data_IF_761966945611
#
_entry.id   IF_761966945611
#
_cell.length_a   1.000
_cell.length_b   1.000
_cell.length_c   1.000
_cell.angle_alpha   90.00
_cell.angle_beta   90.00
_cell.angle_gamma   90.00
#
_symmetry.space_group_name_H-M   'P 1'
#
loop_
_entity.id
_entity.type
_entity.pdbx_description
1 polymer ?
#
# COMPACT_ATOMS: atom_id res chain seq x y z
N UNK A 1 -30.37 29.48 2.60
CA UNK A 1 -29.48 28.71 3.33
C UNK A 1 -28.00 28.90 2.89
N UNK A 2 -27.14 30.19 3.48
CA UNK A 2 -25.98 30.77 2.71
C UNK A 2 -25.01 29.66 3.19
N UNK A 3 -24.62 28.91 2.26
CA UNK A 3 -23.10 28.36 2.29
C UNK A 3 -21.86 28.59 2.58
N UNK A 4 -21.55 29.27 3.76
CA UNK A 4 -20.61 30.21 4.11
C UNK A 4 -18.91 29.06 3.96
N UNK A 5 -18.75 28.08 3.21
CA UNK A 5 -17.84 27.45 3.32
C UNK A 5 -16.20 28.17 2.74
N UNK A 6 -15.93 29.06 3.63
CA UNK A 6 -14.41 28.98 3.03
C UNK A 6 -13.53 28.29 2.95
N UNK A 7 -13.37 27.66 1.80
CA UNK A 7 -12.42 26.99 1.46
C UNK A 7 -10.96 26.85 1.96
N UNK A 8 -10.52 26.84 2.62
CA UNK A 8 -8.74 27.48 2.75
C UNK A 8 -8.00 27.33 1.21
N UNK A 9 -7.42 27.99 0.99
CA UNK A 9 -6.39 28.11 -0.16
C UNK A 9 -5.54 26.69 0.27
N UNK A 10 -5.58 25.64 -1.22
CA UNK A 10 -4.29 24.67 -1.20
C UNK A 10 -3.02 25.46 -1.02
N UNK A 11 -2.21 24.63 0.58
CA UNK A 11 -0.59 25.78 0.47
C UNK A 11 0.11 24.46 0.36
N UNK A 12 -0.06 23.18 0.00
CA UNK A 12 0.70 22.53 0.36
C UNK A 12 1.62 22.12 -1.16
N UNK A 13 1.02 22.75 -2.45
CA UNK A 13 1.68 22.55 -3.66
C UNK A 13 2.21 23.57 -4.34
N UNK A 14 3.28 24.55 -4.54
CA UNK A 14 3.52 25.11 -5.39
C UNK A 14 3.56 24.33 -6.83
N UNK A 15 2.11 25.54 -7.82
CA UNK A 15 1.80 25.06 -8.78
C UNK A 15 2.81 25.66 -9.78
N UNK A 16 3.75 26.22 -9.49
CA UNK A 16 5.33 26.94 -10.18
C UNK A 16 6.20 25.78 -10.29
N UNK A 17 6.65 25.17 -9.34
CA UNK A 17 7.20 24.18 -8.80
C UNK A 17 7.49 22.98 -10.05
N UNK A 18 5.79 22.36 -9.59
CA UNK A 18 5.21 21.19 -10.21
C UNK A 18 5.70 20.16 -9.51
N UNK A 19 5.66 19.16 -9.72
CA UNK A 19 6.01 17.78 -8.64
C UNK A 19 7.29 17.78 -8.52
N UNK A 20 7.43 17.51 -7.17
CA UNK A 20 8.67 17.20 -7.18
C UNK A 20 9.51 16.09 -7.36
N UNK A 21 9.03 15.12 -7.23
CA UNK A 21 9.68 13.56 -7.89
C UNK A 21 9.98 14.23 -9.69
N UNK A 22 9.34 14.93 -10.23
CA UNK A 22 9.55 15.05 -11.36
C UNK A 22 10.98 15.72 -11.68
N UNK A 23 11.68 16.70 -10.93
CA UNK A 23 12.45 17.29 -10.52
C UNK A 23 13.39 16.32 -9.95
N UNK A 24 13.83 15.58 -9.08
CA UNK A 24 14.59 14.29 -8.87
C UNK A 24 14.43 13.41 -9.22
N UNK A 25 13.89 13.27 -10.79
CA UNK A 25 13.71 12.14 -11.57
C UNK A 25 14.87 12.55 -12.97
N UNK A 26 15.36 13.57 -13.03
CA UNK A 26 16.25 14.05 -13.75
C UNK A 26 16.37 13.85 -15.42
N UNK A 27 14.70 13.93 -15.95
CA UNK A 27 14.19 13.66 -16.91
C UNK A 27 13.60 11.95 -17.33
N UNK A 28 13.88 11.35 -16.24
CA UNK A 28 13.02 9.97 -15.67
C UNK A 28 11.41 10.40 -16.17
N UNK A 29 10.50 9.41 -16.29
CA UNK A 29 9.19 8.85 -16.07
C UNK A 29 9.05 8.59 -14.87
N UNK A 30 7.65 9.71 -14.17
CA UNK A 30 7.38 9.56 -12.84
C UNK A 30 6.00 9.43 -13.10
N UNK A 31 5.81 8.04 -11.99
CA UNK A 31 4.44 7.71 -12.51
C UNK A 31 4.21 7.32 -11.37
N UNK A 32 2.86 7.29 -10.52
CA UNK A 32 2.08 7.13 -9.26
C UNK A 32 1.70 5.44 -9.51
N UNK A 33 2.61 4.54 -8.68
CA UNK A 33 1.73 2.90 -8.63
C UNK A 33 0.90 2.88 -7.17
N UNK A 34 -0.05 2.73 -7.21
CA UNK A 34 -0.85 2.66 -6.12
C UNK A 34 -0.68 0.79 -5.71
N UNK A 35 -0.40 0.56 -4.31
CA UNK A 35 -0.77 -0.97 -4.12
C UNK A 35 -1.77 -1.46 -3.13
N UNK A 36 -2.89 -2.17 -3.17
CA UNK A 36 -3.44 -2.75 -2.59
C UNK A 36 -2.65 -3.70 -1.11
N UNK A 37 -3.08 -3.60 -0.38
CA UNK A 37 -2.83 -4.50 1.00
C UNK A 37 -3.30 -5.04 1.41
N UNK A 38 -2.92 -6.46 1.74
CA UNK A 38 -4.33 -7.35 2.14
C UNK A 38 -3.40 -8.23 3.28
N UNK A 39 -4.00 -8.77 4.49
CA UNK A 39 -4.18 -9.59 5.62
C UNK A 39 -4.55 -10.25 5.31
N UNK A 40 -4.12 -11.85 5.28
CA UNK A 40 -4.97 -12.78 5.17
C UNK A 40 -4.57 -13.74 6.19
N UNK A 41 -5.09 -14.71 7.61
CA UNK A 41 -5.05 -15.64 8.20
C UNK A 41 -5.45 -17.02 7.56
N UNK A 42 -4.14 -17.26 7.24
CA UNK A 42 -4.17 -18.78 6.64
C UNK A 42 -4.27 -19.71 8.05
N UNK A 43 -4.66 -19.71 8.51
CA UNK A 43 -5.02 -21.03 10.08
C UNK A 43 -5.91 -21.88 9.52
N UNK A 44 -5.37 -22.55 8.35
CA UNK A 44 -5.88 -23.94 7.37
C UNK A 44 -5.40 -25.21 8.45
N UNK A 45 -6.41 -25.39 9.76
CA UNK A 45 -6.69 -26.66 10.60
C UNK A 45 -7.07 -26.49 11.62
N UNK A 46 -8.07 -27.05 11.84
CA UNK A 46 -9.02 -27.14 13.03
C UNK A 46 -8.09 -27.59 14.29
N UNK A 47 -6.90 -28.29 13.71
CA UNK A 47 -6.11 -29.17 14.71
C UNK A 47 -4.52 -28.56 15.02
N UNK A 48 -4.84 -27.78 14.45
CA UNK A 48 -3.43 -26.49 14.29
C UNK A 48 -3.80 -25.32 14.64
N UNK A 49 -5.06 -24.76 15.93
CA UNK A 49 -5.17 -23.93 16.44
C UNK A 49 -4.50 -23.06 17.51
N UNK A 50 -2.94 -23.92 16.91
CA UNK A 50 -2.11 -22.93 17.88
C UNK A 50 -0.81 -22.39 16.76
N UNK A 51 -0.64 -22.42 15.48
CA UNK A 51 0.21 -21.65 14.57
C UNK A 51 -0.83 -20.56 13.53
N UNK A 52 -1.07 -19.81 14.00
CA UNK A 52 -1.92 -18.55 12.86
C UNK A 52 -0.94 -17.76 12.46
N UNK A 53 -0.46 -17.72 10.97
CA UNK A 53 0.38 -17.28 10.40
C UNK A 53 -0.32 -16.09 10.01
N UNK A 54 -0.33 -14.92 10.32
CA UNK A 54 -0.51 -13.61 9.12
C UNK A 54 0.23 -13.09 7.77
N UNK A 55 -0.23 -13.63 6.73
CA UNK A 55 -0.22 -13.26 5.30
C UNK A 55 0.20 -11.87 5.10
N UNK A 56 0.74 -11.24 4.83
CA UNK A 56 0.30 -9.78 4.25
C UNK A 56 0.98 -10.04 2.66
N UNK A 57 -0.17 -9.95 1.79
CA UNK A 57 0.41 -9.69 0.58
C UNK A 57 0.02 -8.43 -0.38
N UNK A 58 0.05 -8.02 -1.27
CA UNK A 58 -0.27 -7.07 -1.97
C UNK A 58 -0.59 -7.13 -3.62
N UNK A 59 -1.37 -6.36 -4.27
CA UNK A 59 -2.06 -6.72 -5.58
C UNK A 59 -1.97 -4.90 -6.49
N UNK A 60 -2.02 -5.05 -7.54
CA UNK A 60 -1.77 -3.92 -8.30
C UNK A 60 -3.31 -3.22 -8.40
N UNK A 61 -3.95 -2.31 -7.60
CA UNK A 61 -5.11 -1.58 -7.92
C UNK A 61 -5.19 -1.54 -9.46
N UNK A 62 -6.97 -1.10 -9.86
CA UNK A 62 -7.16 -1.50 -11.10
C UNK A 62 -6.90 -2.38 -12.36
N UNK A 63 -6.59 -3.96 -11.64
CA UNK A 63 -6.94 -4.70 -13.03
C UNK A 63 -8.34 -5.00 -13.10
N UNK A 64 -8.74 -5.46 -14.05
CA UNK A 64 -10.07 -6.59 -14.28
C UNK A 64 -10.22 -7.49 -12.95
N UNK A 65 -11.55 -8.05 -12.32
CA UNK A 65 -10.63 -8.94 -11.75
C UNK A 65 -10.30 -10.73 -12.16
N UNK A 66 -10.57 -10.76 -13.13
CA UNK A 66 -9.99 -11.89 -14.12
C UNK A 66 -8.51 -12.10 -14.00
N UNK A 67 -7.91 -10.65 -13.56
CA UNK A 67 -5.75 -10.36 -13.83
C UNK A 67 -5.97 -10.20 -12.31
N UNK A 68 -7.06 -9.29 -11.10
CA UNK A 68 -6.53 -9.42 -10.03
C UNK A 68 -5.82 -10.42 -9.03
N UNK A 69 -6.72 -11.44 -9.44
CA UNK A 69 -6.71 -13.01 -8.79
C UNK A 69 -5.65 -13.78 -9.35
N UNK A 70 -5.09 -13.58 -10.35
CA UNK A 70 -3.93 -14.33 -11.58
C UNK A 70 -2.60 -14.32 -10.16
N UNK A 71 -2.39 -15.72 -9.75
CA UNK A 71 -1.05 -15.30 -9.23
C UNK A 71 0.14 -14.58 -8.87
N UNK A 72 0.31 -14.44 -10.08
CA UNK A 72 1.24 -13.22 -10.85
C UNK A 72 1.31 -11.66 -10.20
N UNK A 73 -0.03 -11.57 -10.22
CA UNK A 73 -0.49 -10.37 -9.78
C UNK A 73 -0.90 -10.38 -7.80
N UNK A 74 -0.59 -10.89 -7.21
CA UNK A 74 -0.82 -11.59 -5.65
C UNK A 74 0.83 -11.87 -5.69
N UNK A 75 1.37 -10.85 -4.67
CA UNK A 75 2.65 -10.47 -4.20
C UNK A 75 2.53 -10.94 -2.90
N UNK A 76 3.58 -12.05 -2.25
CA UNK A 76 3.70 -11.94 -1.06
C UNK A 76 4.61 -11.12 -0.33
N UNK A 77 5.09 -10.66 0.57
CA UNK A 77 5.51 -9.19 1.05
C UNK A 77 6.29 -10.00 2.80
N UNK A 78 5.28 -10.74 3.38
CA UNK A 78 6.05 -11.14 4.85
C UNK A 78 4.66 -12.11 5.34
N UNK A 79 5.15 -13.03 6.27
CA UNK A 79 4.58 -13.95 7.31
C UNK A 79 4.87 -13.62 8.60
N UNK A 80 3.67 -13.72 9.71
CA UNK A 80 4.40 -13.53 11.15
C UNK A 80 2.99 -14.65 11.86
N UNK A 81 3.94 -15.48 12.83
CA UNK A 81 2.92 -15.91 13.82
C UNK A 81 2.94 -15.03 15.23
N UNK A 82 3.75 -14.10 15.43
CA UNK A 82 3.82 -13.36 16.77
C UNK A 82 3.75 -11.90 16.84
N UNK A 83 3.51 -11.10 15.12
CA UNK A 83 3.29 -9.88 15.06
C UNK A 83 1.86 -9.68 14.54
N UNK A 84 1.06 -8.91 15.03
CA UNK A 84 -0.28 -8.77 14.53
C UNK A 84 -0.29 -8.20 13.11
N UNK A 85 -1.42 -7.84 12.24
CA UNK A 85 -1.70 -6.91 10.86
C UNK A 85 -1.07 -5.93 11.18
N UNK A 86 -0.58 -5.47 12.28
CA UNK A 86 -0.62 -3.31 12.19
C UNK A 86 0.75 -3.40 12.72
N UNK A 87 1.16 -4.40 13.01
CA UNK A 87 3.12 -4.41 13.64
C UNK A 87 3.61 -4.95 12.13
N UNK A 88 3.22 -5.66 11.33
CA UNK A 88 4.08 -6.09 9.95
C UNK A 88 3.66 -5.03 9.24
N UNK A 89 2.54 -4.17 9.30
CA UNK A 89 2.11 -3.32 8.15
C UNK A 89 3.40 -1.96 8.65
N UNK A 90 3.49 -1.86 9.95
CA UNK A 90 4.41 -0.55 10.69
C UNK A 90 5.91 -0.88 9.68
N UNK A 91 6.14 -1.90 9.64
CA UNK A 91 7.53 -2.76 9.49
C UNK A 91 7.60 -2.53 7.56
N UNK A 92 6.55 -2.84 7.23
CA UNK A 92 5.99 -2.44 5.78
C UNK A 92 6.40 -1.10 5.19
N UNK A 93 6.34 -0.25 6.08
CA UNK A 93 6.32 1.27 6.05
C UNK A 93 7.03 1.65 6.21
N UNK A 94 7.96 1.22 6.87
CA UNK A 94 9.64 1.60 7.47
C UNK A 94 10.37 1.37 6.21
N UNK A 95 10.12 0.07 5.67
CA UNK A 95 11.06 -0.65 4.63
C UNK A 95 10.54 -0.15 3.35
N UNK A 96 9.58 1.12 2.91
CA UNK A 96 9.17 1.78 1.57
C UNK A 96 9.76 2.72 1.87
N UNK A 97 9.80 3.52 2.97
CA UNK A 97 10.52 4.56 3.27
C UNK A 97 11.90 4.50 3.04
N UNK A 98 12.53 3.54 3.75
CA UNK A 98 14.09 3.60 3.12
C UNK A 98 14.62 3.45 1.87
N UNK A 99 13.47 2.91 1.27
CA UNK A 99 14.19 3.33 -0.25
C UNK A 99 13.69 4.53 -1.26
N UNK A 100 12.61 5.24 -0.21
CA UNK A 100 11.76 6.47 -1.01
C UNK A 100 13.49 7.31 -0.94
#
# INVERSE_FOLDING_TARGET
>A
MQIDGVHKAWEFTDLTVGNHWCALAQGHRVVSFGKWFYCDDTSSNLLKKWNGHNLFLFTTPGLPREHAQKEYNVHFLATSNIAAPLEMLDGIVDQLEYFS
#
